data_IF_291686662240
#
_entry.id   IF_291686662240
#
_cell.length_a   1.000
_cell.length_b   1.000
_cell.length_c   1.000
_cell.angle_alpha   90.00
_cell.angle_beta   90.00
_cell.angle_gamma   90.00
#
_symmetry.space_group_name_H-M   'P 1'
#
loop_
_entity.id
_entity.type
_entity.pdbx_description
1 polymer ?
#
# COMPACT_ATOMS: atom_id res chain seq x y z
N UNK A 1 -43.78 -9.20 20.62
CA UNK A 1 -43.74 -10.18 19.51
C UNK A 1 -42.16 -10.64 19.85
N UNK A 2 -42.38 -11.59 20.62
CA UNK A 2 -40.65 -12.14 20.76
C UNK A 2 -40.66 -12.61 18.89
N UNK A 3 -38.88 -11.83 19.23
CA UNK A 3 -38.31 -12.90 17.73
C UNK A 3 -38.24 -14.24 18.20
N UNK A 4 -39.73 -15.27 18.19
CA UNK A 4 -38.87 -16.73 18.33
C UNK A 4 -37.60 -16.86 17.51
N UNK A 5 -36.67 -17.60 17.65
CA UNK A 5 -35.48 -18.13 17.10
C UNK A 5 -35.93 -18.22 16.10
N UNK A 6 -35.32 -17.46 14.76
CA UNK A 6 -35.66 -17.94 13.21
C UNK A 6 -34.53 -18.92 13.51
N UNK A 7 -35.13 -20.09 13.50
CA UNK A 7 -33.75 -21.11 13.66
C UNK A 7 -34.28 -21.64 11.93
N UNK A 8 -34.10 -20.98 11.13
CA UNK A 8 -34.21 -21.21 9.69
C UNK A 8 -32.63 -21.37 8.69
N UNK A 9 -32.56 -22.58 8.23
CA UNK A 9 -31.34 -23.16 8.07
C UNK A 9 -31.50 -22.72 6.07
N UNK A 10 -30.72 -22.47 5.35
CA UNK A 10 -30.26 -22.02 3.78
C UNK A 10 -29.91 -22.98 3.62
N UNK A 11 -30.52 -23.59 2.81
CA UNK A 11 -29.81 -24.88 1.81
C UNK A 11 -28.42 -24.17 1.17
N UNK A 12 -27.05 -25.15 1.21
CA UNK A 12 -25.77 -24.26 0.38
C UNK A 12 -26.15 -25.90 -0.30
N UNK A 13 -25.06 -25.27 -1.63
CA UNK A 13 -24.64 -26.61 -2.46
C UNK A 13 -23.16 -26.56 -2.04
N UNK A 14 -22.52 -27.99 -1.24
CA UNK A 14 -21.03 -27.71 -1.37
C UNK A 14 -20.18 -28.31 -2.44
N UNK A 15 -20.49 -27.96 -3.81
CA UNK A 15 -19.40 -28.31 -5.02
C UNK A 15 -19.40 -26.77 -5.06
N UNK A 16 -20.21 -25.80 -5.21
CA UNK A 16 -19.78 -24.09 -5.49
C UNK A 16 -20.14 -23.30 -4.58
N UNK A 17 -20.24 -23.75 -3.06
CA UNK A 17 -20.57 -23.21 -2.44
C UNK A 17 -21.67 -21.64 -2.51
N UNK A 18 -22.49 -22.30 -2.88
CA UNK A 18 -23.19 -20.95 -3.47
C UNK A 18 -24.97 -21.55 -2.22
N UNK A 19 -25.83 -20.15 -1.63
CA UNK A 19 -26.46 -20.72 -1.03
C UNK A 19 -28.04 -20.38 -1.74
N UNK A 20 -29.22 -21.16 -1.48
CA UNK A 20 -30.76 -21.07 -1.88
C UNK A 20 -30.82 -20.04 -1.95
N UNK A 21 -30.85 -18.50 -3.10
CA UNK A 21 -32.30 -17.59 -3.18
C UNK A 21 -33.50 -17.33 -2.85
N UNK A 22 -34.31 -18.73 -3.11
CA UNK A 22 -35.25 -19.14 -2.48
C UNK A 22 -35.65 -19.22 -0.73
N UNK A 23 -34.68 -19.75 -0.06
CA UNK A 23 -34.34 -20.06 1.06
C UNK A 23 -34.58 -18.31 2.00
N UNK A 24 -33.31 -18.08 1.34
CA UNK A 24 -33.07 -17.01 2.25
C UNK A 24 -34.95 -15.54 1.87
N UNK A 25 -35.17 -15.43 1.29
CA UNK A 25 -36.40 -14.75 0.55
C UNK A 25 -37.66 -15.52 1.34
N UNK A 26 -37.71 -16.49 1.96
CA UNK A 26 -38.70 -17.64 2.21
C UNK A 26 -38.66 -16.77 4.18
N UNK A 27 -37.07 -16.86 4.45
CA UNK A 27 -36.91 -16.07 5.62
C UNK A 27 -37.03 -15.45 5.86
N UNK A 28 -36.57 -13.86 5.06
CA UNK A 28 -37.25 -12.38 5.35
C UNK A 28 -38.41 -11.69 4.76
N UNK A 29 -39.04 -12.95 4.35
CA UNK A 29 -40.22 -12.38 3.65
C UNK A 29 -41.55 -13.15 4.93
N UNK A 30 -40.79 -13.99 5.70
CA UNK A 30 -41.61 -14.83 6.22
C UNK A 30 -43.00 -15.73 5.57
N UNK A 31 -42.47 -16.52 4.50
CA UNK A 31 -43.61 -16.70 3.27
C UNK A 31 -43.69 -17.81 2.64
N UNK A 32 -44.22 -18.46 2.19
CA UNK A 32 -44.08 -20.31 1.56
C UNK A 32 -42.93 -20.14 0.29
N UNK A 33 -42.95 -21.21 0.20
CA UNK A 33 -41.77 -21.51 -1.39
C UNK A 33 -42.25 -20.88 -2.58
N UNK A 34 -43.67 -21.11 -2.88
CA UNK A 34 -44.60 -20.30 -4.06
C UNK A 34 -44.07 -18.78 -4.27
N UNK A 35 -44.85 -18.16 -3.10
CA UNK A 35 -44.71 -16.72 -2.73
C UNK A 35 -43.06 -16.35 -3.00
N UNK A 36 -42.05 -17.40 -2.21
CA UNK A 36 -40.81 -16.61 -2.75
C UNK A 36 -40.28 -16.94 -4.07
N UNK A 37 -40.49 -18.14 -4.63
CA UNK A 37 -40.49 -18.36 -6.46
C UNK A 37 -41.05 -16.84 -7.18
N UNK A 38 -41.70 -16.28 -6.52
CA UNK A 38 -42.45 -15.37 -6.95
C UNK A 38 -41.98 -14.25 -6.84
N UNK A 39 -41.36 -13.45 -5.81
CA UNK A 39 -40.70 -12.74 -5.23
C UNK A 39 -39.28 -12.60 -5.91
N UNK A 40 -38.74 -14.01 -6.20
CA UNK A 40 -37.42 -14.43 -6.88
C UNK A 40 -37.29 -13.70 -8.05
N UNK A 41 -38.42 -13.87 -9.15
CA UNK A 41 -38.61 -13.76 -10.25
C UNK A 41 -38.85 -12.22 -10.39
N UNK A 42 -39.51 -11.99 -9.81
CA UNK A 42 -39.65 -10.10 -9.80
C UNK A 42 -38.57 -9.28 -9.64
N UNK A 43 -37.65 -10.02 -8.61
CA UNK A 43 -36.38 -9.54 -7.87
C UNK A 43 -35.08 -9.35 -9.35
N UNK A 44 -35.46 -10.39 -9.98
CA UNK A 44 -34.20 -10.80 -10.98
C UNK A 44 -34.79 -10.30 -12.14
N UNK A 45 -36.17 -10.00 -12.52
CA UNK A 45 -36.76 -9.20 -13.24
C UNK A 45 -36.69 -7.61 -13.77
N UNK A 46 -36.67 -7.13 -12.32
CA UNK A 46 -36.76 -5.64 -11.80
C UNK A 46 -35.69 -4.95 -11.50
N UNK A 47 -34.48 -5.70 -11.06
CA UNK A 47 -33.64 -4.62 -10.23
C UNK A 47 -32.42 -4.48 -11.41
N UNK A 48 -32.82 -5.05 -12.87
CA UNK A 48 -31.75 -4.80 -13.51
C UNK A 48 -30.93 -6.59 -13.54
N UNK A 49 -30.17 -6.46 -14.78
CA UNK A 49 -29.45 -7.59 -15.51
C UNK A 49 -28.42 -8.33 -14.44
N UNK A 50 -28.24 -7.35 -13.53
CA UNK A 50 -26.67 -7.55 -12.88
C UNK A 50 -26.95 -8.63 -11.71
N UNK A 51 -28.11 -8.38 -11.11
CA UNK A 51 -28.56 -9.40 -9.74
C UNK A 51 -28.41 -11.00 -10.20
N UNK A 52 -29.35 -10.86 -11.71
CA UNK A 52 -29.56 -12.14 -12.47
C UNK A 52 -28.49 -12.80 -13.19
N UNK A 53 -27.37 -12.04 -13.48
CA UNK A 53 -26.12 -12.47 -14.27
C UNK A 53 -25.67 -13.35 -13.07
N UNK A 54 -25.66 -13.00 -11.49
CA UNK A 54 -24.60 -13.25 -10.14
C UNK A 54 -25.43 -14.79 -9.67
N UNK A 55 -26.64 -14.84 -10.27
CA UNK A 55 -27.31 -16.12 -9.65
C UNK A 55 -27.42 -17.22 -10.74
N UNK A 56 -27.07 -18.10 -10.17
CA UNK A 56 -26.97 -19.39 -11.16
C UNK A 56 -27.95 -20.50 -10.65
N UNK A 57 -28.64 -21.03 -11.60
CA UNK A 57 -29.88 -22.52 -11.30
C UNK A 57 -28.67 -23.62 -11.01
N UNK A 58 -28.89 -23.72 -10.50
CA UNK A 58 -28.22 -25.34 -9.27
C UNK A 58 -28.97 -26.36 -8.76
N UNK A 59 -28.98 -27.49 -8.98
CA UNK A 59 -29.03 -28.81 -7.80
C UNK A 59 -28.57 -28.40 -6.98
N UNK A 60 -29.03 -27.86 -5.87
CA UNK A 60 -28.09 -28.38 -4.96
C UNK A 60 -27.60 -29.50 -4.24
N UNK A 61 -26.26 -30.56 -3.99
CA UNK A 61 -25.96 -31.26 -4.10
C UNK A 61 -26.43 -32.44 -4.72
N UNK A 62 -26.62 -31.56 -6.17
CA UNK A 62 -26.89 -32.88 -7.48
C UNK A 62 -28.32 -33.48 -7.05
N UNK A 63 -29.15 -32.58 -6.06
CA UNK A 63 -30.65 -33.20 -5.55
C UNK A 63 -31.79 -31.86 -6.31
N UNK A 64 -33.19 -32.65 -6.29
CA UNK A 64 -33.96 -31.75 -6.35
C UNK A 64 -34.08 -30.81 -7.38
N UNK A 65 -34.86 -29.98 -7.42
CA UNK A 65 -35.45 -28.94 -8.99
C UNK A 65 -34.47 -28.44 -8.67
N UNK A 66 -34.10 -27.47 -10.15
CA UNK A 66 -32.78 -26.32 -10.34
C UNK A 66 -33.71 -24.87 -9.06
N UNK A 67 -32.78 -24.53 -8.65
CA UNK A 67 -32.73 -23.82 -7.56
C UNK A 67 -32.11 -22.39 -8.03
N UNK A 68 -32.15 -21.09 -7.61
CA UNK A 68 -31.35 -19.77 -7.95
C UNK A 68 -31.03 -20.06 -6.76
N UNK A 69 -29.02 -20.04 -7.21
CA UNK A 69 -28.03 -20.05 -5.86
C UNK A 69 -26.76 -18.38 -6.25
N UNK A 70 -26.85 -18.22 -5.23
CA UNK A 70 -25.94 -17.46 -5.17
C UNK A 70 -24.97 -17.32 -4.20
N UNK A 71 -23.95 -16.43 -4.03
CA UNK A 71 -23.24 -16.39 -3.21
C UNK A 71 -23.11 -15.73 -2.00
N UNK A 72 -22.41 -15.85 -0.72
CA UNK A 72 -22.80 -14.74 0.04
C UNK A 72 -23.00 -13.37 -0.07
N UNK A 73 -22.08 -12.78 -0.75
CA UNK A 73 -22.33 -11.63 -1.00
C UNK A 73 -23.77 -10.44 -1.50
N UNK A 74 -24.35 -11.78 -2.95
CA UNK A 74 -25.29 -11.55 -3.63
C UNK A 74 -26.27 -12.10 -2.41
N UNK A 75 -26.39 -12.99 -2.14
CA UNK A 75 -27.24 -13.19 -0.72
C UNK A 75 -27.95 -12.02 -0.13
N UNK A 76 -26.89 -11.57 0.38
CA UNK A 76 -26.69 -10.26 1.10
C UNK A 76 -27.54 -9.40 0.72
N UNK A 77 -26.90 -8.57 -0.68
CA UNK A 77 -28.21 -7.56 -1.70
C UNK A 77 -29.67 -8.01 -1.57
N UNK A 78 -29.53 -9.24 -1.67
CA UNK A 78 -30.72 -9.89 -2.04
C UNK A 78 -31.59 -9.14 -1.32
N UNK A 79 -30.78 -9.71 0.09
CA UNK A 79 -32.30 -9.30 1.06
C UNK A 79 -31.91 -7.52 1.52
N UNK A 80 -31.03 -6.74 1.16
CA UNK A 80 -31.16 -5.53 1.33
C UNK A 80 -32.19 -4.63 0.00
N UNK A 81 -32.27 -5.66 -0.94
CA UNK A 81 -33.25 -5.25 -2.10
C UNK A 81 -34.99 -5.96 -1.66
N UNK A 82 -34.91 -6.79 -0.95
CA UNK A 82 -36.40 -7.26 -0.22
C UNK A 82 -37.22 -6.17 0.14
N UNK A 83 -38.53 -6.01 0.34
CA UNK A 83 -39.72 -5.06 1.16
C UNK A 83 -39.86 -5.84 2.37
N UNK A 84 -40.54 -5.06 3.12
CA UNK A 84 -40.97 -6.16 4.39
C UNK A 84 -40.37 -5.56 5.55
N UNK A 85 -40.87 -6.18 7.15
CA UNK A 85 -40.15 -5.48 8.19
C UNK A 85 -38.73 -6.42 8.38
N UNK A 86 -38.58 -7.55 8.55
CA UNK A 86 -37.12 -8.09 8.63
C UNK A 86 -36.27 -7.89 7.55
N UNK A 87 -36.66 -7.06 6.65
CA UNK A 87 -35.45 -6.90 5.66
C UNK A 87 -35.03 -5.38 6.22
N UNK A 88 -36.21 -4.88 6.80
CA UNK A 88 -36.12 -3.14 7.10
C UNK A 88 -35.25 -3.56 8.17
N UNK A 89 -35.52 -4.00 9.50
CA UNK A 89 -34.79 -3.99 10.62
C UNK A 89 -33.30 -4.69 10.09
N UNK A 90 -33.18 -5.92 9.18
CA UNK A 90 -31.40 -5.94 8.75
C UNK A 90 -30.87 -4.73 8.38
N UNK A 91 -31.45 -4.33 7.44
CA UNK A 91 -30.80 -2.40 6.98
C UNK A 91 -30.84 -1.64 8.05
N UNK A 92 -31.35 -1.61 9.56
CA UNK A 92 -31.47 -0.79 10.24
C UNK A 92 -30.31 -1.05 11.29
N UNK A 93 -30.05 -2.55 11.00
CA UNK A 93 -29.23 -3.17 12.27
C UNK A 93 -27.41 -2.97 11.25
N UNK A 94 -27.52 -3.08 9.93
CA UNK A 94 -26.59 -3.00 8.99
C UNK A 94 -25.60 -1.18 8.78
N UNK A 95 -26.82 -0.51 8.81
CA UNK A 95 -26.14 0.81 8.71
C UNK A 95 -25.62 0.97 10.53
N UNK A 96 -26.16 0.88 11.76
CA UNK A 96 -25.62 0.60 12.82
C UNK A 96 -23.91 0.52 12.51
N UNK A 97 -23.93 -1.14 12.30
CA UNK A 97 -22.29 -1.64 12.38
C UNK A 97 -21.73 -0.39 11.50
N UNK A 98 -22.49 -0.10 10.20
CA UNK A 98 -21.41 0.35 9.15
C UNK A 98 -21.07 1.88 9.54
N UNK A 99 -22.05 2.39 10.36
CA UNK A 99 -21.47 3.76 10.67
C UNK A 99 -20.12 3.93 12.21
N UNK A 100 -20.59 2.74 12.91
CA UNK A 100 -19.47 2.25 13.76
C UNK A 100 -18.14 1.67 13.26
N UNK A 101 -18.19 1.03 12.11
CA UNK A 101 -17.20 0.79 11.12
C UNK A 101 -16.65 2.23 10.87
N UNK A 102 -17.09 2.94 10.11
CA UNK A 102 -16.88 4.26 9.49
C UNK A 102 -16.58 5.32 10.26
N UNK A 103 -17.07 5.42 11.96
CA UNK A 103 -16.14 6.29 13.02
C UNK A 103 -14.91 5.56 13.65
N UNK A 104 -14.51 4.70 13.41
CA UNK A 104 -13.47 4.13 13.31
C UNK A 104 -13.77 3.66 15.16
N UNK A 105 -14.45 2.82 15.65
CA UNK A 105 -14.75 2.09 16.61
C UNK A 105 -14.40 0.74 16.71
N UNK A 106 -12.70 0.88 17.38
CA UNK A 106 -11.98 -0.24 17.84
C UNK A 106 -12.89 -1.73 18.35
N UNK A 107 -13.88 -1.27 19.43
CA UNK A 107 -14.90 -2.26 19.79
C UNK A 107 -15.33 -3.51 18.79
N UNK A 108 -15.46 -3.25 17.68
CA UNK A 108 -15.95 -3.70 16.22
C UNK A 108 -14.67 -5.33 16.25
N UNK A 109 -13.59 -3.98 16.48
CA UNK A 109 -12.41 -5.28 15.94
C UNK A 109 -12.34 -6.49 17.05
N UNK A 110 -12.47 -6.49 18.21
CA UNK A 110 -12.66 -7.23 19.23
C UNK A 110 -14.40 -8.06 19.46
N UNK A 111 -15.11 -7.80 18.79
CA UNK A 111 -16.21 -8.68 18.50
C UNK A 111 -15.69 -9.56 17.47
N UNK A 112 -15.31 -8.61 16.44
CA UNK A 112 -14.83 -10.00 14.86
C UNK A 112 -13.88 -10.62 15.55
N UNK A 113 -13.32 -10.36 16.40
CA UNK A 113 -12.33 -11.17 16.80
C UNK A 113 -13.20 -12.69 17.85
N UNK A 114 -13.69 -12.18 18.93
CA UNK A 114 -14.60 -12.62 19.53
C UNK A 114 -15.58 -14.07 18.78
N UNK A 115 -16.43 -13.23 17.61
CA UNK A 115 -17.07 -14.36 16.82
C UNK A 115 -16.25 -14.65 15.79
N UNK A 116 -15.03 -14.75 15.49
CA UNK A 116 -13.98 -15.54 14.52
C UNK A 116 -13.76 -16.61 15.51
N UNK A 117 -13.35 -16.46 16.76
CA UNK A 117 -12.95 -17.39 17.92
C UNK A 117 -14.27 -18.21 18.27
N UNK A 118 -15.29 -17.83 18.44
CA UNK A 118 -16.62 -18.85 18.35
C UNK A 118 -17.06 -19.85 17.49
N UNK A 119 -16.91 -19.32 16.07
CA UNK A 119 -17.21 -19.89 15.20
C UNK A 119 -16.06 -20.69 14.95
N UNK A 120 -15.32 -20.60 15.06
CA UNK A 120 -13.71 -21.54 14.78
C UNK A 120 -14.14 -23.10 16.13
N UNK A 121 -14.72 -22.58 16.92
CA UNK A 121 -14.93 -23.95 18.29
C UNK A 121 -16.02 -25.04 17.12
N UNK A 122 -16.89 -24.60 16.35
CA UNK A 122 -17.58 -25.66 15.35
C UNK A 122 -17.66 -25.40 14.72
N UNK A 123 -18.48 -27.02 13.72
CA UNK A 123 -18.28 -27.55 12.49
C UNK A 123 -18.93 -26.56 11.45
N UNK A 124 -19.90 -26.29 12.11
CA UNK A 124 -21.16 -25.43 11.49
C UNK A 124 -20.57 -23.97 11.30
N UNK A 125 -20.24 -23.55 12.43
CA UNK A 125 -19.29 -22.68 12.51
C UNK A 125 -18.10 -22.20 11.56
N UNK A 126 -17.23 -22.89 11.41
CA UNK A 126 -16.14 -23.22 10.20
C UNK A 126 -16.73 -23.12 8.99
N UNK A 127 -17.93 -23.92 8.60
CA UNK A 127 -18.69 -23.60 7.17
C UNK A 127 -19.40 -22.52 6.94
N UNK A 128 -20.09 -21.88 8.08
CA UNK A 128 -20.81 -20.48 7.86
C UNK A 128 -19.72 -19.54 7.38
N UNK A 129 -18.71 -19.37 8.08
CA UNK A 129 -17.64 -18.69 7.95
C UNK A 129 -17.16 -18.72 6.70
N UNK A 130 -16.55 -20.10 6.46
CA UNK A 130 -16.02 -20.04 4.97
C UNK A 130 -16.67 -19.51 3.44
N UNK A 131 -18.23 -19.98 3.89
CA UNK A 131 -19.14 -19.31 3.02
C UNK A 131 -19.37 -17.98 2.60
N UNK A 132 -19.13 -17.37 4.17
CA UNK A 132 -19.55 -15.96 4.18
C UNK A 132 -18.12 -14.81 3.62
N UNK A 133 -16.99 -15.57 3.76
CA UNK A 133 -15.69 -15.03 3.37
C UNK A 133 -14.66 -15.74 1.43
N UNK A 134 -15.65 -16.52 0.73
CA UNK A 134 -14.95 -17.19 0.03
C UNK A 134 -14.91 -16.13 -0.96
N UNK A 135 -15.95 -14.85 -1.24
CA UNK A 135 -15.90 -14.07 -2.69
C UNK A 135 -14.82 -12.90 -2.05
N UNK A 136 -13.87 -12.84 -1.07
CA UNK A 136 -12.98 -12.10 -0.40
C UNK A 136 -11.73 -12.31 -1.13
N UNK A 137 -11.79 -13.30 -1.56
CA UNK A 137 -10.71 -13.82 -2.22
C UNK A 137 -10.74 -13.87 -3.21
N UNK A 138 -11.48 -13.58 -4.35
CA UNK A 138 -11.67 -13.32 -5.95
C UNK A 138 -12.11 -11.99 -6.46
N UNK A 139 -12.30 -10.83 -5.64
CA UNK A 139 -12.47 -9.61 -5.44
C UNK A 139 -11.14 -8.68 -5.45
N UNK A 140 -10.21 -9.39 -4.96
CA UNK A 140 -8.98 -8.55 -4.81
C UNK A 140 -7.77 -9.37 -5.58
N UNK A 141 -7.87 -9.71 -6.43
CA UNK A 141 -6.44 -9.93 -7.78
C UNK A 141 -5.92 -11.11 -7.30
N UNK A 142 -5.56 -11.83 -8.11
CA UNK A 142 -5.09 -13.15 -7.82
C UNK A 142 -5.72 -14.37 -6.92
N UNK A 143 -6.05 -15.88 -8.12
CA UNK A 143 -6.24 -16.55 -7.78
C UNK A 143 -5.23 -17.00 -6.44
N UNK A 144 -5.79 -17.21 -5.36
CA UNK A 144 -4.76 -18.20 -4.12
C UNK A 144 -4.90 -19.18 -3.63
N UNK A 145 -3.98 -20.39 -3.92
CA UNK A 145 -3.88 -21.34 -3.87
C UNK A 145 -3.47 -21.74 -2.10
N UNK A 146 -3.94 -21.89 -1.31
CA UNK A 146 -2.81 -22.11 -0.11
C UNK A 146 -2.17 -20.60 0.51
N UNK A 147 -3.02 -19.77 0.66
CA UNK A 147 -2.40 -18.35 0.82
C UNK A 147 -0.82 -17.94 -0.12
N UNK A 148 -1.03 -18.65 -1.14
CA UNK A 148 0.05 -18.22 -2.47
C UNK A 148 -0.88 -17.76 -3.71
N UNK A 149 -0.64 -17.13 -4.28
CA UNK A 149 -1.02 -16.82 -5.47
C UNK A 149 -1.14 -17.77 -6.61
N UNK A 150 -1.91 -18.44 -7.19
CA UNK A 150 -1.86 -19.55 -8.31
C UNK A 150 -0.46 -19.87 -9.34
N UNK A 151 0.05 -18.11 -9.50
CA UNK A 151 1.34 -18.77 -10.63
C UNK A 151 2.52 -19.33 -9.53
N UNK A 152 2.33 -19.03 -7.87
CA UNK A 152 3.55 -19.63 -7.12
C UNK A 152 3.05 -20.95 -6.95
N UNK A 153 2.16 -21.33 -6.60
CA UNK A 153 1.86 -22.52 -6.10
C UNK A 153 2.37 -23.92 -7.41
N UNK A 154 2.11 -23.15 -8.80
CA UNK A 154 2.56 -24.18 -9.91
C UNK A 154 3.94 -23.75 -10.16
N UNK A 155 4.27 -22.94 -9.41
CA UNK A 155 6.24 -22.74 -9.63
C UNK A 155 7.02 -23.70 -8.47
N UNK A 156 8.50 -23.59 -9.41
CA UNK A 156 9.34 -24.32 -9.07
C UNK A 156 10.10 -23.60 -7.49
N UNK A 157 10.77 -24.39 -7.11
CA UNK A 157 11.28 -23.71 -5.68
C UNK A 157 11.73 -22.65 -5.49
N UNK A 158 12.82 -22.44 -6.58
CA UNK A 158 13.42 -21.37 -6.25
C UNK A 158 12.40 -19.23 -7.39
N UNK A 159 11.73 -19.74 -8.12
CA UNK A 159 10.31 -19.14 -8.16
C UNK A 159 9.62 -18.19 -6.14
N UNK A 160 9.35 -19.75 -5.87
CA UNK A 160 8.53 -19.67 -5.01
C UNK A 160 9.79 -19.37 -3.56
N UNK A 161 10.91 -19.12 -3.44
CA UNK A 161 12.11 -18.71 -2.87
C UNK A 161 12.19 -16.84 -3.07
N UNK A 162 11.48 -16.47 -4.39
CA UNK A 162 11.89 -15.27 -5.04
C UNK A 162 11.10 -14.42 -4.59
N UNK A 163 9.78 -15.02 -5.47
CA UNK A 163 8.80 -14.44 -4.53
C UNK A 163 8.47 -13.77 -2.93
N UNK A 164 8.70 -14.85 -2.52
CA UNK A 164 8.47 -14.77 -0.49
C UNK A 164 10.11 -13.89 -0.23
N UNK A 165 10.80 -13.54 -0.93
CA UNK A 165 11.81 -12.83 -0.12
C UNK A 165 11.30 -11.09 -0.85
N UNK A 166 10.75 -11.00 -2.16
CA UNK A 166 10.29 -10.09 -2.49
C UNK A 166 8.70 -9.56 -1.55
N UNK A 167 8.15 -10.26 -1.09
CA UNK A 167 7.27 -9.59 -0.29
C UNK A 167 7.38 -9.88 0.87
N UNK A 168 8.35 -10.01 1.76
CA UNK A 168 9.16 -9.90 3.08
C UNK A 168 9.61 -8.68 2.74
N UNK A 169 10.85 -7.96 1.96
CA UNK A 169 11.09 -6.76 1.23
C UNK A 169 10.03 -5.57 1.70
N UNK A 170 9.17 -6.28 0.71
CA UNK A 170 7.80 -5.14 0.26
C UNK A 170 7.30 -4.84 1.60
N UNK A 171 6.99 -5.88 2.71
CA UNK A 171 6.52 -6.02 4.11
C UNK A 171 7.59 -5.04 5.20
N UNK A 172 8.81 -5.20 4.90
CA UNK A 172 10.32 -4.66 5.73
C UNK A 172 9.72 -2.99 5.21
N UNK A 173 9.67 -2.69 3.69
CA UNK A 173 9.29 -1.48 3.63
C UNK A 173 8.50 -0.51 3.83
N UNK A 174 7.27 -1.37 4.30
CA UNK A 174 5.85 -0.49 4.67
C UNK A 174 6.22 -0.15 6.32
N UNK A 175 7.15 -1.51 7.02
CA UNK A 175 7.14 -1.05 8.45
C UNK A 175 7.95 0.20 8.72
N UNK A 176 8.90 0.29 7.51
CA UNK A 176 10.30 1.16 7.62
C UNK A 176 9.14 2.66 7.60
N UNK A 177 8.53 2.71 6.66
CA UNK A 177 7.53 3.87 6.45
C UNK A 177 6.58 4.64 7.59
N UNK A 178 6.51 2.79 8.17
CA UNK A 178 5.31 3.19 9.31
C UNK A 178 5.72 3.79 10.91
N UNK A 179 7.33 3.06 10.89
CA UNK A 179 7.93 3.89 11.74
C UNK A 179 8.79 5.40 11.06
N UNK A 180 9.20 5.68 10.24
CA UNK A 180 9.58 7.04 10.16
C UNK A 180 7.99 8.03 10.62
N UNK A 181 6.84 7.88 9.89
CA UNK A 181 6.13 8.43 10.04
C UNK A 181 5.50 8.74 11.19
N UNK A 182 5.59 7.38 12.37
CA UNK A 182 5.47 7.60 13.52
C UNK A 182 5.99 8.33 14.77
N UNK A 183 7.98 8.18 14.65
CA UNK A 183 8.37 8.90 15.02
C UNK A 183 8.57 10.12 14.94
N UNK A 184 7.86 10.82 13.02
CA UNK A 184 7.16 12.36 13.25
C UNK A 184 6.36 12.71 14.13
N UNK A 185 5.42 11.90 14.31
CA UNK A 185 3.71 11.77 15.25
C UNK A 185 4.43 12.04 16.84
N UNK A 186 5.45 11.16 16.93
CA UNK A 186 5.58 11.22 18.77
C UNK A 186 6.54 12.33 18.73
N UNK A 187 7.75 13.11 18.07
CA UNK A 187 8.47 13.93 18.36
C UNK A 187 7.26 15.07 18.31
N UNK A 188 6.35 15.42 17.33
CA UNK A 188 5.83 16.70 17.65
C UNK A 188 4.90 16.87 18.73
N UNK A 189 3.91 15.33 19.25
CA UNK A 189 3.55 15.18 20.59
C UNK A 189 4.34 15.47 21.94
N UNK A 190 5.77 15.04 21.99
CA UNK A 190 6.91 15.46 22.60
C UNK A 190 6.68 17.36 22.93
N UNK A 191 7.40 17.74 21.49
CA UNK A 191 7.54 19.63 21.75
C UNK A 191 6.19 20.21 21.98
N UNK A 192 4.69 19.43 21.41
CA UNK A 192 3.74 19.82 22.15
C UNK A 192 3.62 20.55 23.58
N UNK A 193 4.02 18.67 24.19
CA UNK A 193 4.00 18.37 25.30
C UNK A 193 4.59 19.39 26.34
N UNK A 194 5.76 19.71 26.22
CA UNK A 194 6.75 20.80 27.12
C UNK A 194 6.45 22.23 26.59
N UNK A 195 5.20 22.55 25.95
CA UNK A 195 4.73 23.88 25.48
C UNK A 195 5.63 24.57 24.48
N UNK A 196 6.72 23.77 23.69
CA UNK A 196 7.75 24.52 22.74
C UNK A 196 7.45 23.90 21.58
N UNK A 197 6.40 23.55 21.12
CA UNK A 197 5.70 23.64 19.44
C UNK A 197 5.33 25.00 19.26
N UNK A 198 5.93 25.50 17.93
CA UNK A 198 4.93 26.23 17.57
C UNK A 198 4.22 25.98 16.31
N UNK A 199 3.58 26.77 15.50
CA UNK A 199 2.76 26.15 14.24
C UNK A 199 3.52 25.73 13.20
N UNK A 200 4.83 26.25 13.10
CA UNK A 200 5.83 25.99 11.70
C UNK A 200 5.96 24.59 12.06
N UNK A 201 6.54 24.11 13.33
CA UNK A 201 6.98 22.86 13.64
C UNK A 201 5.63 21.78 13.34
N UNK A 202 4.07 22.31 13.10
CA UNK A 202 3.20 21.54 13.19
C UNK A 202 2.79 20.84 11.18
N UNK A 203 4.11 22.25 10.80
CA UNK A 203 3.48 22.14 9.35
C UNK A 203 4.97 21.15 8.92
N UNK A 204 6.09 21.33 9.78
CA UNK A 204 7.31 20.91 9.33
C UNK A 204 6.69 19.10 9.56
N UNK A 205 6.67 18.83 10.78
CA UNK A 205 6.14 17.57 11.20
C UNK A 205 4.76 16.75 10.35
N UNK A 206 3.94 17.34 9.73
CA UNK A 206 2.99 17.36 9.15
C UNK A 206 3.73 16.86 7.47
N UNK A 207 4.62 17.77 6.95
CA UNK A 207 5.43 17.39 5.91
C UNK A 207 6.28 16.09 6.07
N UNK A 208 6.87 15.53 6.79
CA UNK A 208 7.47 14.27 7.28
C UNK A 208 6.35 13.63 6.97
N UNK A 209 5.35 13.64 7.31
CA UNK A 209 4.76 12.27 7.74
C UNK A 209 3.81 11.94 5.59
N UNK A 210 3.77 13.10 5.30
CA UNK A 210 3.33 13.22 4.31
C UNK A 210 4.74 12.42 3.56
N UNK A 211 5.64 13.10 3.09
CA UNK A 211 6.58 12.59 2.53
C UNK A 211 6.68 10.84 3.19
N UNK A 212 6.88 10.90 4.64
CA UNK A 212 7.00 9.27 4.94
C UNK A 212 5.59 7.95 3.83
N UNK A 213 4.53 9.05 3.63
CA UNK A 213 3.07 8.09 3.27
C UNK A 213 3.52 7.78 1.27
N UNK A 214 4.15 9.58 0.63
CA UNK A 214 3.55 9.38 -0.40
C UNK A 214 5.09 9.07 -1.51
N UNK A 215 6.07 8.73 -0.80
CA UNK A 215 7.22 8.11 -1.40
C UNK A 215 6.88 6.48 -1.87
N UNK A 216 6.20 6.37 -3.06
CA UNK A 216 5.78 5.43 -3.58
C UNK A 216 6.54 4.67 -4.26
N UNK A 217 7.85 4.64 -4.15
CA UNK A 217 8.65 3.55 -5.13
C UNK A 217 9.95 3.48 -4.91
N UNK A 218 10.42 2.86 -3.11
CA UNK A 218 11.49 3.15 -3.27
C UNK A 218 12.23 1.76 -2.45
N UNK A 219 11.39 0.60 -2.89
CA UNK A 219 11.94 -0.63 -1.73
C UNK A 219 12.61 -1.59 -3.08
N UNK A 220 12.13 -1.49 -4.37
CA UNK A 220 12.54 -3.00 -5.04
C UNK A 220 13.63 -1.68 -6.20
N UNK A 221 13.55 -0.55 -6.37
CA UNK A 221 14.31 0.46 -7.20
C UNK A 221 15.70 0.70 -6.09
N UNK A 222 15.29 0.58 -5.13
CA UNK A 222 16.54 1.03 -3.51
C UNK A 222 17.29 -0.02 -3.46
N UNK A 223 17.46 -1.29 -3.56
CA UNK A 223 18.55 -2.36 -3.37
C UNK A 223 18.71 -2.43 -4.80
N UNK A 224 18.63 -2.44 -6.06
CA UNK A 224 19.36 -2.48 -7.73
C UNK A 224 20.27 -0.86 -7.47
N UNK A 225 19.49 0.22 -6.91
CA UNK A 225 20.25 1.44 -6.49
C UNK A 225 21.40 1.82 -5.48
N UNK A 226 20.81 0.97 -4.44
CA UNK A 226 21.83 0.94 -2.77
C UNK A 226 23.22 0.02 -3.15
N UNK A 227 23.08 -1.09 -3.98
CA UNK A 227 24.36 -1.24 -4.81
C UNK A 227 25.14 -0.92 -6.05
N UNK A 228 24.42 0.22 -6.17
CA UNK A 228 24.70 1.28 -6.99
C UNK A 228 25.25 2.51 -6.80
N UNK A 229 24.89 2.54 -5.22
CA UNK A 229 25.18 3.77 -4.66
C UNK A 229 26.40 4.05 -3.93
N UNK A 230 27.27 2.83 -3.51
CA UNK A 230 28.54 2.51 -2.72
C UNK A 230 29.23 2.67 -3.80
N UNK A 231 29.06 2.47 -5.33
CA UNK A 231 30.02 2.16 -6.26
C UNK A 231 30.85 3.19 -6.42
N UNK A 232 32.16 3.48 -5.90
CA UNK A 232 32.90 5.02 -6.45
C UNK A 232 33.06 4.92 -7.71
N UNK A 233 32.65 4.20 -8.62
CA UNK A 233 33.02 4.72 -10.37
C UNK A 233 31.90 5.01 -11.32
N UNK A 234 30.30 5.28 -9.87
CA UNK A 234 29.17 5.86 -10.74
C UNK A 234 29.60 7.27 -10.58
N UNK A 235 29.62 8.34 -11.70
CA UNK A 235 29.38 9.59 -11.63
C UNK A 235 28.36 10.20 -10.49
N UNK A 236 29.06 11.10 -9.96
CA UNK A 236 27.82 11.75 -9.27
C UNK A 236 26.62 12.13 -9.49
N UNK A 237 26.60 13.12 -10.78
CA UNK A 237 25.26 13.63 -11.57
C UNK A 237 24.10 12.25 -11.67
N UNK A 238 25.12 11.26 -12.08
CA UNK A 238 23.68 10.67 -12.62
C UNK A 238 23.15 9.22 -11.08
N UNK A 239 23.38 9.94 -9.51
CA UNK A 239 23.32 9.28 -8.63
C UNK A 239 21.89 9.98 -8.27
N UNK A 240 21.43 9.34 -7.13
CA UNK A 240 19.82 9.70 -6.61
C UNK A 240 20.28 10.74 -5.47
N UNK A 241 19.51 12.03 -5.44
CA UNK A 241 19.40 13.19 -4.83
C UNK A 241 19.85 12.99 -3.77
N UNK A 242 19.43 12.17 -2.70
CA UNK A 242 19.82 11.42 -1.09
C UNK A 242 20.97 11.30 -1.23
N UNK A 243 22.17 10.59 -1.72
CA UNK A 243 23.43 10.09 -2.40
C UNK A 243 24.31 10.95 -2.71
N UNK A 244 23.94 11.39 -3.76
CA UNK A 244 25.17 12.59 -4.12
C UNK A 244 25.46 13.61 -3.02
N UNK A 245 24.50 14.02 -2.32
CA UNK A 245 24.59 14.75 -0.48
C UNK A 245 23.93 16.56 -2.06
N UNK A 246 24.32 17.74 -0.67
CA UNK A 246 24.56 18.83 -1.09
C UNK A 246 25.15 19.56 -2.12
N UNK A 247 25.42 20.29 -3.05
CA UNK A 247 25.94 20.86 -4.00
C UNK A 247 27.49 21.78 -3.13
N UNK A 248 28.58 21.53 -3.47
CA UNK A 248 29.63 21.99 -2.57
C UNK A 248 30.39 23.05 -3.66
N UNK A 249 30.88 23.86 -2.85
CA UNK A 249 32.05 25.29 -3.69
C UNK A 249 33.49 25.10 -2.99
N UNK A 250 34.22 25.08 -4.04
CA UNK A 250 35.58 25.21 -3.86
C UNK A 250 36.04 26.08 -2.34
N UNK A 251 35.71 27.16 -2.20
CA UNK A 251 35.39 28.11 -1.16
C UNK A 251 34.34 27.90 0.13
N UNK A 252 33.51 26.89 -0.11
CA UNK A 252 33.13 26.20 1.22
C UNK A 252 34.51 25.12 1.59
N UNK A 253 34.89 24.44 0.79
CA UNK A 253 35.81 23.05 1.30
C UNK A 253 37.05 23.69 1.73
N UNK A 254 37.48 25.38 0.79
CA UNK A 254 38.96 25.55 1.53
C UNK A 254 38.59 26.10 2.25
N UNK A 255 37.48 26.53 3.12
CA UNK A 255 37.30 26.93 4.14
C UNK A 255 36.72 26.37 5.63
N UNK A 256 36.38 25.30 5.16
CA UNK A 256 36.49 23.63 5.92
C UNK A 256 38.44 23.28 6.29
N UNK A 257 39.06 23.80 5.37
CA UNK A 257 40.69 23.43 5.29
C UNK A 257 41.40 24.68 6.15
N UNK A 258 40.60 25.67 6.53
CA UNK A 258 41.21 26.57 6.63
C UNK A 258 42.44 27.15 5.85
N UNK A 259 42.47 27.17 4.40
CA UNK A 259 43.15 28.24 3.78
C UNK A 259 42.34 28.43 3.06
N UNK A 260 43.51 29.67 2.37
CA UNK A 260 42.49 30.75 1.39
C UNK A 260 43.27 30.31 -0.18
N UNK A 261 42.60 30.22 -0.77
CA UNK A 261 42.00 30.09 -2.34
C UNK A 261 42.54 31.84 -2.85
N UNK A 262 43.43 31.80 -3.71
CA UNK A 262 43.59 33.59 -4.34
C UNK A 262 43.40 33.40 -5.28
N UNK A 263 43.64 34.36 -5.86
CA UNK A 263 42.24 34.41 -6.96
C UNK A 263 42.70 34.17 -8.11
N UNK A 264 44.07 34.13 -8.47
CA UNK A 264 44.93 33.20 -9.92
C UNK A 264 44.58 31.64 -9.42
N UNK A 265 44.21 31.33 -8.49
CA UNK A 265 44.08 29.97 -7.89
C UNK A 265 43.10 28.90 -8.61
N UNK A 266 41.91 29.97 -8.33
CA UNK A 266 40.60 29.18 -8.50
C UNK A 266 40.45 28.44 -9.70
N UNK A 267 40.76 29.21 -11.03
CA UNK A 267 40.92 28.34 -12.35
C UNK A 267 41.52 26.65 -12.59
N UNK A 268 42.58 26.99 -11.72
CA UNK A 268 43.88 26.17 -11.39
C UNK A 268 43.03 24.53 -10.90
N UNK A 269 42.62 25.35 -9.80
CA UNK A 269 41.88 24.15 -9.04
C UNK A 269 40.38 23.19 -9.16
N UNK A 270 39.89 24.81 -10.49
CA UNK A 270 38.82 23.89 -11.09
C UNK A 270 39.28 22.61 -12.32
N UNK A 271 40.57 23.23 -13.14
CA UNK A 271 40.72 22.18 -13.94
C UNK A 271 41.25 21.14 -13.24
N UNK A 272 42.09 21.33 -12.31
CA UNK A 272 42.65 20.05 -11.62
C UNK A 272 41.46 18.88 -10.67
N UNK A 273 40.43 19.94 -10.55
CA UNK A 273 39.11 18.81 -10.03
C UNK A 273 38.25 18.34 -11.06
N UNK A 274 38.30 18.95 -12.76
CA UNK A 274 38.15 18.13 -13.36
C UNK A 274 39.00 16.92 -14.00
N UNK A 275 40.12 17.03 -13.90
CA UNK A 275 41.17 16.09 -14.20
C UNK A 275 40.84 14.70 -13.32
N UNK A 276 40.83 15.59 -11.56
CA UNK A 276 40.94 14.13 -10.57
C UNK A 276 39.41 13.38 -10.86
N UNK A 277 38.52 14.29 -11.19
CA UNK A 277 36.69 13.69 -11.57
C UNK A 277 37.03 12.84 -13.21
N UNK A 278 38.56 12.96 -14.26
CA UNK A 278 38.17 12.19 -14.86
C UNK A 278 38.84 11.22 -14.93
N UNK A 279 39.68 11.28 -13.59
CA UNK A 279 40.72 10.04 -13.10
C UNK A 279 39.57 9.08 -11.99
N UNK A 280 38.95 9.36 -11.92
CA UNK A 280 37.64 8.62 -10.94
C UNK A 280 36.14 8.25 -12.10
N UNK A 281 35.95 8.67 -12.87
CA UNK A 281 34.64 8.47 -13.63
C UNK A 281 34.88 8.23 -15.37
N UNK A 282 35.87 8.87 -15.50
CA UNK A 282 36.47 8.49 -16.94
C UNK A 282 35.74 10.05 -17.96
N UNK A 283 36.27 9.62 -18.99
CA UNK A 283 36.43 11.38 -19.94
C UNK A 283 35.28 11.27 -20.13
N UNK A 284 33.97 10.37 -20.31
CA UNK A 284 32.94 10.99 -20.69
C UNK A 284 31.59 11.53 -19.57
N UNK A 285 32.26 10.83 -18.33
CA UNK A 285 31.66 11.64 -17.06
C UNK A 285 32.53 12.78 -17.09
N UNK A 286 33.22 13.23 -17.16
CA UNK A 286 34.06 14.56 -17.42
C UNK A 286 33.39 15.83 -18.27
N UNK A 287 33.29 15.06 -19.65
CA UNK A 287 32.25 15.48 -20.37
C UNK A 287 30.86 16.52 -19.87
N UNK A 288 30.73 15.56 -19.05
CA UNK A 288 28.81 15.52 -18.98
C UNK A 288 28.78 16.30 -17.09
N UNK A 289 29.50 17.16 -17.23
CA UNK A 289 29.30 17.31 -15.60
C UNK A 289 28.45 18.82 -15.76
N UNK A 290 27.11 18.83 -14.70
CA UNK A 290 26.15 19.85 -14.99
C UNK A 290 27.09 21.48 -14.40
N UNK A 291 26.71 22.28 -15.60
CA UNK A 291 27.11 23.74 -15.53
C UNK A 291 26.18 24.33 -14.98
N UNK A 292 26.72 25.82 -14.19
CA UNK A 292 26.13 26.32 -13.44
C UNK A 292 26.15 27.87 -13.71
N UNK A 293 25.39 28.76 -14.00
CA UNK A 293 25.66 30.25 -14.21
C UNK A 293 26.05 30.86 -12.50
N UNK A 294 27.51 31.14 -12.95
CA UNK A 294 28.15 31.80 -10.95
C UNK A 294 28.68 33.92 -11.75
N UNK A 295 27.98 34.21 -10.51
CA UNK A 295 28.19 35.90 -10.61
C UNK A 295 29.63 35.48 -10.65
N UNK A 296 30.44 36.17 -10.97
CA UNK A 296 31.78 36.58 -10.64
C UNK A 296 32.57 38.26 -11.40
N UNK A 297 32.57 39.32 -10.60
CA UNK A 297 32.85 40.27 -11.02
C UNK A 297 31.68 40.98 -11.41
N UNK A 298 30.33 40.93 -11.60
CA UNK A 298 29.34 41.26 -11.87
C UNK A 298 29.20 40.89 -13.62
N UNK A 299 30.11 39.81 -13.74
CA UNK A 299 30.15 38.86 -15.04
C UNK A 299 29.08 37.29 -14.78
N UNK A 300 28.53 36.92 -15.65
CA UNK A 300 27.90 35.88 -15.64
C UNK A 300 28.86 34.91 -16.18
N UNK A 301 29.62 33.89 -15.17
CA UNK A 301 30.39 32.49 -15.86
C UNK A 301 29.95 31.13 -15.66
N UNK A 302 30.04 30.48 -16.91
CA UNK A 302 29.60 28.98 -16.13
C UNK A 302 30.57 28.24 -15.59
N UNK A 303 30.43 27.35 -14.42
CA UNK A 303 31.05 26.62 -13.79
C UNK A 303 30.34 25.29 -13.59
N UNK A 304 31.66 23.88 -13.21
CA UNK A 304 31.21 22.65 -13.30
C UNK A 304 30.44 22.83 -11.45
N UNK A 305 29.60 22.14 -11.70
CA UNK A 305 28.91 21.64 -10.16
C UNK A 305 29.20 20.47 -9.82
N UNK A 306 29.52 20.24 -8.49
CA UNK A 306 29.76 19.16 -7.88
C UNK A 306 29.05 19.06 -6.63
N UNK A 307 29.21 17.61 -6.42
CA UNK A 307 28.35 17.27 -4.56
C UNK A 307 29.36 16.74 -3.56
N UNK A 308 28.47 16.65 -1.95
CA UNK A 308 29.39 16.63 -1.40
C UNK A 308 29.93 15.13 -1.51
N UNK A 309 29.54 14.27 -1.88
CA UNK A 309 30.05 12.96 -2.78
C UNK A 309 31.66 13.58 -3.04
N UNK A 310 31.99 14.05 -3.75
CA UNK A 310 32.91 14.10 -4.47
C UNK A 310 33.88 15.25 -3.75
N UNK A 311 33.71 15.77 -2.43
CA UNK A 311 34.28 16.88 -1.35
C UNK A 311 36.02 16.13 -1.28
N UNK A 312 36.14 14.86 -1.25
CA UNK A 312 37.13 14.52 -1.41
C UNK A 312 38.47 14.75 -2.46
N UNK A 313 37.99 14.98 -3.46
CA UNK A 313 38.00 15.48 -4.98
C UNK A 313 38.47 16.89 -5.15
N UNK A 314 37.82 17.50 -4.30
CA UNK A 314 38.28 18.57 -4.19
C UNK A 314 38.89 19.10 -2.84
N UNK A 315 38.88 18.54 -2.32
CA UNK A 315 40.13 18.62 -1.12
C UNK A 315 41.81 18.72 -1.91
N UNK A 316 41.83 17.37 -2.19
CA UNK A 316 43.04 17.13 -3.25
C UNK A 316 42.57 18.00 -4.13
N UNK A 317 42.03 19.16 -5.13
CA UNK A 317 42.24 19.80 -5.96
C UNK A 317 43.07 20.92 -5.22
N UNK A 318 42.37 21.52 -4.48
CA UNK A 318 42.95 22.76 -3.38
C UNK A 318 44.01 22.74 -2.87
N UNK A 319 44.54 21.03 -2.16
CA UNK A 319 46.18 20.75 -1.77
C UNK A 319 47.20 20.84 -2.69
N UNK A 320 46.31 20.48 -3.81
CA UNK A 320 47.55 20.24 -5.17
C UNK A 320 48.10 21.76 -5.82
N UNK A 321 46.78 22.66 -5.59
CA UNK A 321 47.55 24.29 -6.37
C UNK A 321 47.52 25.46 -5.26
N UNK A 322 47.71 25.13 -3.97
CA UNK A 322 48.05 25.64 -2.69
C UNK A 322 49.10 25.34 -2.19
#
# INVERSE_FOLDING_TARGET
MDLDDVTAAIRVDTATNKGSVIDVIKIVQSCNASDASTYCKRLLDDIGTDLGTRCVQLRINSKGRLTPCADAKTLVEIVWSLPGKAAREFRRQSAANVCRVLGGDLSIVQEVEARHHALQQTEGGRAAQKFLLEDSESSVGGEMISGLPLELALANETQKSAYFEARMREEAAIATKKARAQFAVEGYELLRSMGAADHRDCITFSDAVRRAVTDGGGAAVVEARALAADDPTIPTPQCDPFYRGEEISMHTVAHEMRVKIPEQGEGRIGKRMKALYTERYGDAAAANIPTRNIEFRGQIWPANSYWARDADLMKRAVQSVL
#
